data_IF_831998168041
#
_entry.id   IF_831998168041
#
_cell.length_a   1.000
_cell.length_b   1.000
_cell.length_c   1.000
_cell.angle_alpha   90.00
_cell.angle_beta   90.00
_cell.angle_gamma   90.00
#
_symmetry.space_group_name_H-M   'P 1'
#
loop_
_entity.id
_entity.type
_entity.pdbx_description
1 polymer ?
#
# COMPACT_ATOMS: atom_id res chain seq x y z
N UNK A 1 20.15 -5.15 24.94
CA UNK A 1 18.22 -4.49 25.74
C UNK A 1 17.97 -4.66 24.03
N UNK A 2 16.87 -5.27 23.76
CA UNK A 2 16.71 -5.36 22.24
C UNK A 2 15.33 -4.08 22.12
N UNK A 3 15.26 -3.43 21.16
CA UNK A 3 14.11 -2.44 20.91
C UNK A 3 12.92 -2.85 20.26
N UNK A 4 11.63 -2.69 21.05
CA UNK A 4 10.61 -4.09 20.17
C UNK A 4 9.91 -2.70 19.62
N UNK A 5 9.64 -2.26 18.23
CA UNK A 5 9.44 -1.70 17.75
C UNK A 5 7.68 -2.29 17.31
N UNK A 6 6.69 -1.71 18.13
CA UNK A 6 5.25 -2.03 17.48
C UNK A 6 4.81 -0.70 16.12
N UNK A 7 3.93 -1.35 15.71
CA UNK A 7 3.74 -0.66 14.45
C UNK A 7 2.65 -0.96 14.11
N UNK A 8 1.26 -0.36 13.83
CA UNK A 8 0.06 -0.89 13.85
C UNK A 8 -0.38 -0.03 12.20
N UNK A 9 -0.84 -1.10 11.05
CA UNK A 9 -1.50 0.00 9.77
C UNK A 9 -3.04 -0.17 9.89
N UNK A 10 -3.53 0.94 9.36
CA UNK A 10 -5.61 0.99 9.76
C UNK A 10 -5.45 1.71 8.21
N UNK A 11 -5.94 0.73 7.55
CA UNK A 11 -6.78 0.41 6.07
C UNK A 11 -8.00 0.58 5.97
N UNK A 12 -8.85 1.66 5.12
CA UNK A 12 -10.38 0.81 4.90
C UNK A 12 -10.48 1.62 3.55
N UNK A 13 -11.00 1.17 2.34
CA UNK A 13 -11.32 1.18 1.36
C UNK A 13 -12.66 1.79 0.91
N UNK A 14 -13.01 3.00 0.38
CA UNK A 14 -14.26 3.04 -0.58
C UNK A 14 -14.59 1.90 -1.27
N UNK A 15 -15.71 1.09 -0.67
CA UNK A 15 -16.02 0.53 -1.19
C UNK A 15 -16.87 0.54 -2.38
N UNK A 16 -16.97 -0.25 -3.78
CA UNK A 16 -17.73 0.31 -4.79
C UNK A 16 -19.44 -0.31 -4.49
N UNK A 17 -20.19 0.46 -5.25
CA UNK A 17 -21.42 0.02 -5.34
C UNK A 17 -21.46 -1.44 -6.32
N UNK A 18 -22.43 -1.90 -6.50
CA UNK A 18 -22.61 -3.01 -7.29
C UNK A 18 -23.04 -1.98 -8.91
N UNK A 19 -22.24 -2.02 -9.47
CA UNK A 19 -21.90 -1.07 -10.97
C UNK A 19 -22.64 -1.81 -12.13
N UNK A 20 -23.25 -1.95 -12.93
CA UNK A 20 -23.79 -2.49 -13.89
C UNK A 20 -23.67 -1.81 -15.25
N UNK A 21 -23.19 -2.62 -16.40
CA UNK A 21 -22.89 -1.74 -17.90
C UNK A 21 -24.07 -0.83 -17.92
N UNK A 22 -25.45 -1.26 -17.47
CA UNK A 22 -26.12 -0.19 -18.14
C UNK A 22 -26.62 0.67 -17.15
N UNK A 23 -26.09 1.46 -16.01
CA UNK A 23 -25.55 2.29 -15.39
C UNK A 23 -24.44 3.18 -16.12
N UNK A 24 -23.33 2.73 -16.53
CA UNK A 24 -22.72 3.19 -17.50
C UNK A 24 -22.91 4.80 -18.24
N UNK A 25 -22.93 5.70 -17.99
CA UNK A 25 -23.11 7.31 -18.86
C UNK A 25 -24.59 7.58 -18.27
N UNK A 26 -25.26 7.34 -16.96
CA UNK A 26 -25.89 7.33 -16.54
C UNK A 26 -26.38 7.43 -15.06
N UNK A 27 -24.99 7.33 -14.28
CA UNK A 27 -24.99 7.12 -12.73
C UNK A 27 -23.98 7.24 -12.25
N UNK A 28 -23.30 8.08 -12.01
CA UNK A 28 -22.09 8.55 -10.87
C UNK A 28 -21.75 8.48 -9.57
N UNK A 29 -22.93 7.69 -9.05
CA UNK A 29 -22.45 7.83 -7.59
C UNK A 29 -21.87 6.19 -7.31
N UNK A 30 -20.13 5.74 -7.26
CA UNK A 30 -19.89 4.63 -7.50
C UNK A 30 -19.71 3.65 -6.16
N UNK A 31 -19.48 4.85 -4.97
CA UNK A 31 -19.19 4.23 -3.92
C UNK A 31 -20.26 3.88 -2.99
N UNK A 32 -19.95 2.87 -2.21
CA UNK A 32 -21.59 2.18 -1.41
C UNK A 32 -21.47 2.75 0.00
N UNK A 33 -21.84 4.17 0.24
CA UNK A 33 -22.10 4.66 1.74
C UNK A 33 -22.75 4.00 2.70
N UNK A 34 -23.51 2.97 2.19
CA UNK A 34 -24.16 1.94 3.63
C UNK A 34 -23.22 1.17 3.96
N UNK A 35 -22.82 0.73 2.85
CA UNK A 35 -21.70 -0.42 3.64
C UNK A 35 -20.51 -0.08 4.27
N UNK A 36 -19.84 1.28 3.20
CA UNK A 36 -18.67 2.21 3.73
C UNK A 36 -19.00 2.36 5.50
N UNK A 37 -19.88 2.94 5.39
CA UNK A 37 -20.71 3.58 7.14
C UNK A 37 -20.47 2.27 8.54
N UNK A 38 -21.54 1.20 7.70
CA UNK A 38 -21.76 0.18 8.30
C UNK A 38 -20.58 -0.37 9.11
N UNK A 39 -19.53 -1.03 7.83
CA UNK A 39 -18.23 -1.38 8.03
C UNK A 39 -16.99 -1.14 9.27
N UNK A 40 -17.35 0.63 8.65
CA UNK A 40 -16.15 1.30 10.04
C UNK A 40 -17.07 1.60 10.88
N UNK A 41 -18.38 1.31 11.56
CA UNK A 41 -18.61 1.00 12.21
C UNK A 41 -18.34 0.04 13.20
N UNK A 42 -18.77 -0.88 12.62
CA UNK A 42 -18.22 -2.21 13.30
C UNK A 42 -16.98 -2.67 13.75
N UNK A 43 -15.70 -2.07 12.52
CA UNK A 43 -14.08 -2.00 13.12
C UNK A 43 -13.83 -1.19 14.02
N UNK A 44 -14.64 0.07 14.35
CA UNK A 44 -14.39 1.06 15.33
C UNK A 44 -15.26 0.31 16.60
N UNK A 45 -16.23 -0.40 16.29
CA UNK A 45 -16.79 -0.75 17.94
C UNK A 45 -15.57 -1.86 18.71
N UNK A 46 -15.13 -2.81 17.36
CA UNK A 46 -14.90 -4.22 18.01
C UNK A 46 -13.27 -4.05 18.21
N UNK A 47 -12.39 -3.13 17.55
CA UNK A 47 -11.01 -3.27 17.01
C UNK A 47 -10.67 -1.84 17.54
N UNK A 48 -10.65 -0.64 16.79
CA UNK A 48 -10.41 0.80 16.91
C UNK A 48 -10.53 1.21 18.41
N UNK A 49 -11.52 1.33 19.02
CA UNK A 49 -12.19 1.79 20.23
C UNK A 49 -11.83 1.29 21.36
N UNK A 50 -11.47 0.11 21.30
CA UNK A 50 -11.10 -0.80 22.21
C UNK A 50 -9.75 -1.08 22.56
N UNK A 51 -8.76 -1.18 21.32
CA UNK A 51 -7.55 -0.93 21.11
C UNK A 51 -6.66 0.20 21.53
N UNK A 52 -7.44 1.44 21.23
CA UNK A 52 -7.21 2.66 21.25
C UNK A 52 -7.54 3.14 22.93
N UNK A 53 -8.43 2.35 23.60
CA UNK A 53 -8.29 2.52 25.33
C UNK A 53 -7.54 1.99 25.94
N UNK A 54 -7.28 0.26 25.71
CA UNK A 54 -6.20 -0.33 26.46
C UNK A 54 -4.84 0.77 25.93
N UNK A 55 -4.20 0.34 24.92
CA UNK A 55 -2.85 1.62 24.25
C UNK A 55 -2.95 2.86 25.21
N UNK A 56 -3.86 3.71 25.62
CA UNK A 56 -4.15 5.08 26.35
C UNK A 56 -3.95 4.01 27.74
N UNK A 57 -4.66 3.73 28.02
CA UNK A 57 -4.15 2.86 29.83
C UNK A 57 -2.89 2.39 29.78
N UNK A 58 -2.23 2.04 29.17
CA UNK A 58 -0.71 1.89 29.10
C UNK A 58 0.04 2.74 28.76
N UNK A 59 -0.14 3.57 28.06
CA UNK A 59 0.67 4.96 28.45
C UNK A 59 0.50 5.53 29.41
N UNK A 60 -1.01 5.53 30.03
CA UNK A 60 -1.38 6.51 31.24
C UNK A 60 -0.30 5.76 32.63
N UNK A 61 -0.11 4.65 32.41
CA UNK A 61 0.40 3.74 33.34
C UNK A 61 1.74 3.71 33.49
N UNK A 62 2.83 3.58 32.08
CA UNK A 62 4.01 3.40 32.10
C UNK A 62 4.74 4.64 31.44
N UNK A 63 4.02 5.80 31.18
CA UNK A 63 4.28 7.26 30.84
C UNK A 63 5.23 6.73 29.20
N UNK A 64 6.44 7.48 29.28
CA UNK A 64 7.29 7.51 28.10
C UNK A 64 8.15 5.95 27.73
N UNK A 65 8.07 5.15 28.63
CA UNK A 65 8.49 3.81 28.61
C UNK A 65 7.30 2.90 27.65
N UNK A 66 6.50 3.33 27.13
CA UNK A 66 5.58 2.56 26.25
C UNK A 66 5.55 3.31 24.95
N UNK A 67 5.59 2.90 23.84
CA UNK A 67 6.09 3.47 22.47
C UNK A 67 5.63 2.76 21.47
N UNK A 68 4.62 3.60 20.48
CA UNK A 68 3.81 2.50 19.84
C UNK A 68 3.58 3.80 18.52
N UNK A 69 3.37 3.00 17.02
CA UNK A 69 3.74 3.91 15.92
C UNK A 69 2.44 3.34 14.95
N UNK A 70 1.73 4.75 14.30
CA UNK A 70 0.66 3.65 13.62
C UNK A 70 1.32 4.63 11.76
N UNK A 71 0.73 4.08 11.20
CA UNK A 71 0.07 4.30 9.49
C UNK A 71 -1.47 3.83 9.70
N UNK A 72 -1.92 5.35 8.99
CA UNK A 72 -3.64 5.60 8.97
C UNK A 72 -3.65 5.67 7.58
N UNK A 73 -4.03 5.44 6.82
CA UNK A 73 -4.50 5.73 5.28
C UNK A 73 -5.36 7.35 5.22
N UNK A 74 -4.88 7.73 4.39
CA UNK A 74 -5.68 9.39 3.79
C UNK A 74 -7.43 8.50 3.87
N UNK A 75 -7.52 8.07 3.14
CA UNK A 75 -9.26 7.49 2.77
C UNK A 75 -9.21 6.57 4.40
N UNK A 76 -8.51 6.08 5.03
CA UNK A 76 -9.47 5.67 6.52
C UNK A 76 -9.44 6.98 7.23
N UNK A 77 -9.05 8.15 6.98
CA UNK A 77 -9.07 9.66 7.95
C UNK A 77 -10.31 9.46 7.48
N UNK A 78 -10.66 10.20 6.07
CA UNK A 78 -11.75 10.73 5.50
C UNK A 78 -13.11 9.31 5.65
N UNK A 79 -12.79 8.17 6.01
CA UNK A 79 -13.96 7.40 6.71
C UNK A 79 -14.30 7.70 8.11
N UNK A 80 -13.53 8.39 8.71
CA UNK A 80 -13.35 7.95 10.26
C UNK A 80 -14.55 9.90 10.38
N UNK A 81 -13.82 10.39 9.30
CA UNK A 81 -14.64 11.99 9.46
C UNK A 81 -16.05 11.94 9.04
N UNK A 82 -15.96 10.76 8.45
CA UNK A 82 -17.64 11.23 7.87
C UNK A 82 -18.48 9.80 8.82
N UNK A 83 -17.87 9.14 9.10
CA UNK A 83 -18.89 7.67 9.75
C UNK A 83 -18.41 7.43 11.19
N UNK A 84 -17.35 7.70 12.23
CA UNK A 84 -16.83 7.21 13.54
C UNK A 84 -15.57 8.47 13.38
N UNK A 85 -16.27 9.38 14.11
CA UNK A 85 -15.58 10.69 14.40
C UNK A 85 -14.81 10.88 15.98
N UNK A 86 -15.36 9.69 16.59
CA UNK A 86 -15.01 8.97 18.31
C UNK A 86 -13.82 8.36 17.53
N UNK A 87 -13.32 7.94 16.63
CA UNK A 87 -12.23 6.73 15.96
C UNK A 87 -11.04 7.66 16.10
N UNK A 88 -11.43 8.90 15.27
CA UNK A 88 -10.33 10.24 15.15
C UNK A 88 -10.02 10.91 16.16
N UNK A 89 -11.24 10.91 17.40
CA UNK A 89 -10.32 11.73 18.43
C UNK A 89 -9.69 11.03 19.54
N UNK A 90 -10.16 9.69 19.37
CA UNK A 90 -9.37 8.43 20.24
C UNK A 90 -7.41 8.21 19.85
N UNK A 91 -7.73 8.79 18.79
CA UNK A 91 -6.09 9.07 17.84
C UNK A 91 -5.85 10.10 18.20
N UNK A 92 -6.44 10.95 18.06
CA UNK A 92 -5.80 12.42 18.72
C UNK A 92 -5.84 12.58 20.14
N UNK A 93 -6.28 11.47 21.21
CA UNK A 93 -5.85 11.28 22.30
C UNK A 93 -4.56 11.33 22.31
N UNK A 94 -4.03 9.88 22.28
CA UNK A 94 -3.05 8.82 21.85
C UNK A 94 -1.87 9.66 21.26
N UNK A 95 -2.19 10.73 20.25
CA UNK A 95 -0.99 11.56 19.56
C UNK A 95 -0.64 12.65 21.10
N UNK A 96 -1.61 13.36 21.77
CA UNK A 96 -1.63 14.36 22.38
C UNK A 96 -0.44 13.90 23.90
N UNK A 97 -0.33 12.40 24.00
CA UNK A 97 0.69 11.97 24.74
C UNK A 97 1.88 11.89 24.28
N UNK A 98 2.18 12.49 23.30
CA UNK A 98 3.68 12.62 23.10
C UNK A 98 4.86 10.66 23.15
N UNK A 99 3.92 10.06 23.06
CA UNK A 99 3.87 9.00 22.83
C UNK A 99 4.30 7.43 21.53
N UNK A 100 3.24 8.30 20.96
CA UNK A 100 2.75 7.72 19.06
C UNK A 100 3.72 8.30 18.67
N UNK A 101 3.91 8.03 17.26
CA UNK A 101 4.27 8.33 16.35
C UNK A 101 3.72 7.86 14.94
N UNK A 102 3.18 8.99 13.98
CA UNK A 102 1.87 8.53 13.01
C UNK A 102 3.74 8.84 11.99
N UNK A 103 3.18 7.65 11.24
CA UNK A 103 3.99 7.86 9.98
C UNK A 103 3.35 8.44 7.97
N UNK A 104 4.18 8.28 7.42
CA UNK A 104 3.67 8.95 6.36
C UNK A 104 3.85 7.96 5.33
N UNK A 105 2.21 7.87 4.35
CA UNK A 105 2.46 6.27 3.40
C UNK A 105 1.33 7.30 2.23
N UNK A 106 0.87 6.86 1.49
CA UNK A 106 -0.20 7.48 0.13
C UNK A 106 -0.93 7.75 0.91
N UNK A 107 -1.34 8.74 0.53
CA UNK A 107 -2.88 9.19 0.85
C UNK A 107 -4.02 8.08 0.45
N UNK A 108 -4.16 7.34 -0.57
CA UNK A 108 -5.46 6.89 -1.39
C UNK A 108 -4.87 5.71 -0.47
N UNK A 109 -3.63 4.97 -0.13
CA UNK A 109 -3.15 3.21 -0.32
C UNK A 109 -2.84 3.29 -1.25
N UNK A 110 -2.55 3.63 -2.05
CA UNK A 110 -2.18 3.45 -3.96
C UNK A 110 -1.36 3.16 -4.27
N UNK A 111 -0.61 2.30 -4.95
CA UNK A 111 0.21 1.69 -5.72
C UNK A 111 0.68 2.41 -6.64
N UNK A 112 0.96 3.77 -6.61
CA UNK A 112 1.43 4.76 -7.83
C UNK A 112 3.25 4.66 -7.65
N UNK A 113 3.42 4.02 -6.59
CA UNK A 113 5.21 4.16 -6.47
C UNK A 113 5.53 3.24 -7.63
N UNK A 114 5.16 2.23 -8.09
CA UNK A 114 5.38 1.45 -9.10
C UNK A 114 4.35 2.23 -10.99
N UNK A 115 3.94 2.91 -10.94
CA UNK A 115 3.77 3.85 -12.18
C UNK A 115 3.82 5.19 -12.32
N UNK A 116 3.90 6.28 -10.95
CA UNK A 116 3.76 7.22 -11.54
C UNK A 116 4.83 8.21 -10.49
N UNK A 117 5.80 8.41 -10.35
CA UNK A 117 6.73 8.93 -9.49
C UNK A 117 6.05 10.36 -9.02
N UNK A 118 5.14 11.22 -10.11
CA UNK A 118 4.75 12.49 -9.69
C UNK A 118 3.32 12.05 -9.19
N UNK A 119 2.42 11.48 -9.24
CA UNK A 119 1.22 11.10 -8.57
C UNK A 119 1.55 10.41 -7.11
N UNK A 120 2.68 9.40 -7.08
CA UNK A 120 3.39 9.22 -5.75
C UNK A 120 3.78 10.16 -4.76
N UNK A 121 4.45 11.46 -5.36
CA UNK A 121 5.28 12.35 -4.80
C UNK A 121 3.51 13.58 -4.42
N UNK A 122 2.73 13.78 -5.75
CA UNK A 122 1.35 14.05 -4.87
C UNK A 122 0.67 13.60 -3.14
N UNK A 123 0.55 12.25 -3.74
CA UNK A 123 -0.43 11.80 -2.47
C UNK A 123 0.34 11.40 -1.04
N UNK A 124 1.63 11.48 -1.17
CA UNK A 124 2.25 11.47 -0.49
C UNK A 124 2.87 12.70 0.75
N UNK A 125 2.16 14.05 -0.36
CA UNK A 125 2.18 15.26 0.62
C UNK A 125 1.55 15.59 0.99
N UNK A 126 0.18 15.71 0.24
CA UNK A 126 -1.33 15.27 0.76
C UNK A 126 -1.66 15.00 1.80
N UNK A 127 -0.66 13.05 1.88
CA UNK A 127 -1.28 12.62 3.28
C UNK A 127 -0.17 13.15 4.88
N UNK A 128 0.99 13.94 4.20
CA UNK A 128 2.02 14.05 5.29
C UNK A 128 1.32 15.82 5.86
N UNK A 129 0.59 16.54 5.01
CA UNK A 129 0.26 17.74 5.57
C UNK A 129 -1.37 17.50 6.21
N UNK A 130 -1.84 16.18 5.96
CA UNK A 130 -3.60 15.77 6.88
C UNK A 130 -2.91 15.67 7.92
N UNK A 131 -1.63 14.75 8.32
CA UNK A 131 -1.35 13.87 9.11
C UNK A 131 -0.64 15.10 10.00
N UNK A 132 0.09 15.97 9.48
CA UNK A 132 -0.04 17.55 10.83
C UNK A 132 -1.04 18.46 10.92
N UNK A 133 -2.32 18.52 9.71
CA UNK A 133 -3.40 18.68 10.64
C UNK A 133 -4.46 17.96 11.97
N UNK A 134 -4.29 16.60 11.52
CA UNK A 134 -5.05 16.01 12.72
C UNK A 134 -4.52 15.91 13.79
N UNK A 135 -3.12 15.30 13.73
CA UNK A 135 -2.11 15.10 14.71
C UNK A 135 -1.18 15.51 15.53
N UNK A 136 -0.97 16.56 14.60
CA UNK A 136 0.04 17.93 14.86
C UNK A 136 1.33 17.45 14.81
N UNK A 137 1.41 16.31 14.37
CA UNK A 137 2.56 15.41 13.68
C UNK A 137 3.22 15.78 12.40
N UNK A 138 3.98 16.35 12.07
CA UNK A 138 4.56 15.75 10.94
C UNK A 138 5.54 14.45 10.75
N UNK A 139 5.16 13.61 9.75
CA UNK A 139 5.58 11.81 9.96
C UNK A 139 7.07 12.20 9.48
N UNK A 140 8.10 11.63 10.06
CA UNK A 140 9.30 11.31 10.23
C UNK A 140 9.87 10.11 9.57
N UNK A 141 8.87 8.92 9.48
CA UNK A 141 8.92 7.52 9.08
C UNK A 141 8.13 7.27 7.50
N UNK A 142 8.25 6.99 6.66
CA UNK A 142 7.62 5.93 5.73
C UNK A 142 7.35 4.84 6.01
N UNK A 143 6.19 4.78 5.40
CA UNK A 143 5.82 3.14 4.95
C UNK A 143 4.94 3.34 3.94
N UNK A 144 5.58 2.57 2.54
CA UNK A 144 4.80 2.67 1.01
C UNK A 144 3.60 1.62 1.56
N UNK A 145 2.09 1.80 1.16
CA UNK A 145 1.17 1.30 0.31
C UNK A 145 1.93 -0.31 0.26
N UNK A 146 1.18 -1.17 1.28
CA UNK A 146 1.79 -2.80 0.64
C UNK A 146 3.15 -3.25 1.66
N UNK A 147 3.91 -2.19 2.50
CA UNK A 147 5.33 -2.34 3.00
C UNK A 147 6.35 -2.26 1.46
N UNK A 148 5.73 -1.93 0.07
CA UNK A 148 6.28 -1.96 -0.65
C UNK A 148 7.74 -1.63 -1.26
N UNK A 149 8.66 -2.11 -1.75
CA UNK A 149 10.19 -1.30 -1.15
C UNK A 149 10.84 -1.99 -2.56
N UNK A 150 11.14 -1.24 -3.49
CA UNK A 150 12.23 -1.19 -4.44
C UNK A 150 13.73 -0.52 -4.13
N UNK A 151 15.06 -0.84 -4.59
CA UNK A 151 16.11 0.75 -4.24
C UNK A 151 15.27 1.68 -5.01
N UNK A 152 14.62 1.75 -6.23
CA UNK A 152 14.65 2.74 -6.43
C UNK A 152 13.11 3.71 -5.55
N UNK A 153 12.41 2.65 -5.01
CA UNK A 153 10.78 3.76 -4.12
C UNK A 153 12.11 4.24 -3.10
N UNK A 154 12.74 3.55 -2.52
CA UNK A 154 13.68 4.14 -1.26
C UNK A 154 14.33 5.25 -1.93
N UNK A 155 14.89 5.35 -3.26
CA UNK A 155 15.01 6.70 -3.71
C UNK A 155 14.26 7.86 -3.36
N UNK A 156 13.24 7.76 -4.27
CA UNK A 156 12.30 8.53 -4.39
C UNK A 156 11.34 9.04 -3.14
N UNK A 157 11.81 8.08 -1.95
CA UNK A 157 11.46 8.14 -0.79
C UNK A 157 12.23 9.43 0.42
N UNK A 158 13.37 9.09 -0.31
CA UNK A 158 14.42 9.79 0.59
C UNK A 158 14.51 11.50 -0.19
N UNK A 159 14.25 11.21 -1.49
CA UNK A 159 13.86 12.51 -2.32
C UNK A 159 12.90 13.76 -1.32
N UNK A 160 11.73 12.74 -1.12
CA UNK A 160 10.78 13.42 -0.33
C UNK A 160 10.96 13.81 0.87
N UNK A 161 12.29 13.57 1.29
CA UNK A 161 12.77 14.06 2.85
C UNK A 161 12.60 13.25 3.88
N UNK A 162 12.28 12.06 3.80
CA UNK A 162 12.00 11.03 4.75
C UNK A 162 13.64 10.00 5.12
N UNK A 163 13.99 9.90 6.20
CA UNK A 163 15.21 9.34 6.70
C UNK A 163 15.22 7.64 7.18
N UNK A 164 13.86 7.35 7.59
CA UNK A 164 13.39 5.78 7.90
C UNK A 164 12.29 5.16 7.16
N UNK A 165 12.23 4.43 6.82
CA UNK A 165 11.93 3.44 5.89
C UNK A 165 10.94 2.02 6.15
N UNK A 166 10.00 1.84 6.68
CA UNK A 166 9.23 0.68 6.90
C UNK A 166 9.24 -0.64 5.79
N UNK A 167 10.03 -1.65 5.76
CA UNK A 167 9.66 -2.71 4.68
C UNK A 167 9.34 -4.70 5.40
N UNK A 168 9.37 -5.10 4.05
CA UNK A 168 8.83 -6.35 4.67
C UNK A 168 10.43 -7.06 5.18
N UNK A 169 10.85 -8.32 5.76
CA UNK A 169 11.86 -8.97 6.52
C UNK A 169 11.81 -10.46 5.69
N UNK A 170 11.60 -9.82 3.96
CA UNK A 170 11.61 -11.08 2.82
C UNK A 170 12.66 -12.02 3.08
N UNK A 171 12.69 -13.21 2.99
CA UNK A 171 13.48 -14.45 3.25
C UNK A 171 14.57 -14.51 2.07
N UNK A 172 13.83 -14.16 0.55
CA UNK A 172 14.82 -14.49 -0.57
C UNK A 172 16.03 -12.99 -0.87
N UNK A 173 15.40 -11.94 -0.32
CA UNK A 173 15.88 -11.02 0.17
C UNK A 173 16.84 -10.53 1.56
N UNK A 174 17.06 -11.30 2.20
CA UNK A 174 17.92 -11.52 3.54
C UNK A 174 18.62 -12.53 3.33
N UNK A 175 18.16 -13.91 2.49
CA UNK A 175 18.83 -15.15 2.65
C UNK A 175 19.23 -15.44 3.80
N UNK A 176 20.42 -15.67 4.75
CA UNK A 176 20.85 -16.17 6.10
C UNK A 176 20.64 -14.80 7.24
N UNK A 177 20.33 -13.59 6.56
CA UNK A 177 20.24 -12.05 7.17
C UNK A 177 18.73 -12.52 8.59
N UNK A 178 19.19 -11.64 9.51
CA UNK A 178 17.59 -11.10 10.34
C UNK A 178 17.08 -10.31 9.81
N UNK A 179 16.02 -9.85 9.90
CA UNK A 179 15.29 -8.96 9.80
C UNK A 179 15.40 -7.79 11.21
N UNK A 180 15.65 -8.13 12.28
CA UNK A 180 15.89 -7.91 13.65
C UNK A 180 17.29 -6.91 13.55
N UNK A 181 17.44 -6.63 12.62
CA UNK A 181 18.67 -5.36 12.54
C UNK A 181 18.22 -4.42 11.96
N UNK A 182 19.08 -3.30 12.27
CA UNK A 182 19.05 -2.06 11.28
C UNK A 182 19.65 -2.19 10.08
N UNK A 183 18.71 -1.90 9.05
CA UNK A 183 19.63 -1.72 7.65
C UNK A 183 19.41 -0.44 6.84
N UNK A 184 20.04 -0.42 5.69
CA UNK A 184 19.98 1.48 5.04
C UNK A 184 19.42 0.77 3.73
N UNK A 185 19.22 1.65 2.75
CA UNK A 185 19.27 1.72 1.26
C UNK A 185 20.39 1.34 0.91
N UNK A 186 21.33 0.38 -0.17
CA UNK A 186 22.24 -0.05 -0.78
C UNK A 186 22.49 0.84 -1.23
N UNK A 187 21.61 1.76 -2.58
CA UNK A 187 21.75 2.47 -3.49
C UNK A 187 21.99 4.01 -2.92
N UNK A 188 21.51 4.36 -1.62
CA UNK A 188 21.35 5.17 -0.65
C UNK A 188 21.50 5.13 1.19
N UNK A 189 23.00 5.37 1.38
CA UNK A 189 23.19 4.81 2.77
C UNK A 189 22.33 5.54 3.79
N UNK A 190 21.93 6.45 3.69
CA UNK A 190 21.35 7.86 4.06
C UNK A 190 19.92 7.39 4.69
N UNK A 191 18.91 6.11 3.81
CA UNK A 191 17.95 6.02 4.39
C UNK A 191 17.95 4.74 4.96
N UNK A 192 17.16 4.35 5.85
CA UNK A 192 17.61 3.38 7.04
C UNK A 192 15.83 2.79 6.98
N UNK A 193 16.38 1.39 6.82
CA UNK A 193 15.36 0.75 7.06
C UNK A 193 14.73 -0.44 7.76
N UNK A 194 13.61 -0.70 8.54
CA UNK A 194 13.13 -1.42 9.16
C UNK A 194 12.51 -2.31 8.83
N UNK A 195 13.09 -3.37 9.11
CA UNK A 195 11.64 -5.22 8.42
C UNK A 195 11.73 -5.62 9.22
N UNK A 196 10.52 -5.94 8.69
CA UNK A 196 9.41 -6.58 9.76
C UNK A 196 9.39 -8.01 10.21
N UNK A 197 9.57 -8.55 11.51
CA UNK A 197 10.06 -9.74 11.32
C UNK A 197 8.89 -10.35 10.95
N UNK A 198 8.37 -10.99 9.80
CA UNK A 198 7.08 -11.51 9.31
C UNK A 198 6.35 -13.01 10.40
N UNK A 199 7.80 -13.54 10.92
CA UNK A 199 6.90 -15.05 11.64
C UNK A 199 6.35 -14.01 13.00
N UNK A 200 6.68 -13.48 13.94
CA UNK A 200 6.58 -12.97 15.12
C UNK A 200 4.92 -11.78 14.44
N UNK A 201 5.07 -11.56 13.84
CA UNK A 201 4.09 -10.68 13.31
C UNK A 201 2.45 -11.62 12.74
N UNK A 202 3.39 -12.48 11.79
CA UNK A 202 2.05 -13.37 11.60
C UNK A 202 1.85 -14.26 12.69
N UNK A 203 2.46 -14.57 13.56
CA UNK A 203 1.82 -15.21 14.82
C UNK A 203 0.90 -14.80 15.42
N UNK A 204 0.97 -13.38 15.92
CA UNK A 204 -0.29 -12.23 16.57
C UNK A 204 -0.87 -12.47 15.51
N UNK A 205 -1.50 -11.87 14.42
CA UNK A 205 -2.26 -11.60 13.60
C UNK A 205 -3.06 -12.96 13.02
N UNK A 206 -2.02 -14.25 12.66
CA UNK A 206 -3.16 -15.42 12.53
C UNK A 206 -3.23 -16.35 13.04
N UNK A 207 -2.08 -16.69 13.46
CA UNK A 207 -1.99 -18.04 14.45
C UNK A 207 -2.31 -18.12 15.98
N UNK A 208 -2.23 -16.59 16.61
CA UNK A 208 -2.71 -16.39 18.37
C UNK A 208 -3.92 -17.49 18.32
N UNK A 209 -4.91 -17.45 17.54
CA UNK A 209 -6.11 -18.56 17.97
C UNK A 209 -6.12 -20.25 17.90
N UNK A 210 -5.43 -20.43 16.87
CA UNK A 210 -5.47 -20.93 15.85
C UNK A 210 -4.65 -22.60 16.76
N UNK A 211 -5.92 -23.23 17.29
CA UNK A 211 -5.76 -24.20 18.16
C UNK A 211 -4.92 -25.24 17.81
N UNK A 212 -4.72 -25.86 16.52
CA UNK A 212 -4.09 -26.82 15.47
C UNK A 212 -2.54 -26.58 15.81
N UNK A 213 -1.97 -24.94 15.64
CA UNK A 213 -0.69 -24.78 15.78
C UNK A 213 0.26 -25.08 17.02
N UNK A 214 1.38 -25.93 16.57
CA UNK A 214 2.18 -26.48 17.83
C UNK A 214 2.63 -25.44 18.65
N UNK A 215 2.49 -24.48 18.79
CA UNK A 215 2.67 -22.97 19.97
C UNK A 215 1.29 -22.55 20.68
N UNK A 216 0.11 -22.92 20.53
CA UNK A 216 -1.04 -22.65 21.29
C UNK A 216 -0.99 -22.96 22.35
N UNK A 217 -1.55 -22.61 23.24
CA UNK A 217 -1.47 -20.94 23.19
C UNK A 217 -0.83 -20.28 23.37
N UNK A 218 -0.61 -19.22 22.62
CA UNK A 218 0.28 -18.04 22.88
C UNK A 218 -0.23 -17.13 23.92
N UNK A 219 1.07 -17.19 24.90
CA UNK A 219 0.82 -16.22 26.14
C UNK A 219 2.00 -15.38 26.09
N UNK A 220 1.90 -14.47 26.88
CA UNK A 220 2.75 -13.22 27.01
C UNK A 220 4.33 -13.66 27.14
N UNK A 221 4.49 -14.36 28.67
CA UNK A 221 5.54 -14.95 28.65
C UNK A 221 6.17 -15.83 27.69
N UNK A 222 5.56 -17.01 27.00
CA UNK A 222 5.71 -17.67 25.45
C UNK A 222 6.27 -16.53 24.55
N UNK A 223 5.46 -15.22 24.17
CA UNK A 223 6.28 -14.76 23.49
C UNK A 223 7.83 -13.77 23.43
N UNK A 224 7.14 -13.19 24.88
CA UNK A 224 8.31 -13.01 25.47
C UNK A 224 9.66 -13.13 26.00
N UNK A 225 9.29 -14.58 25.61
CA UNK A 225 10.82 -15.57 26.17
C UNK A 225 11.17 -15.87 24.89
N UNK A 226 10.32 -16.19 23.80
CA UNK A 226 11.14 -15.90 22.14
C UNK A 226 11.84 -14.85 22.08
N UNK A 227 11.61 -13.26 21.90
CA UNK A 227 12.03 -12.33 21.54
C UNK A 227 13.81 -11.72 22.82
N UNK A 228 13.31 -12.84 24.01
CA UNK A 228 14.11 -12.49 25.29
C UNK A 228 15.72 -13.63 24.89
N UNK A 229 15.13 -15.01 24.28
CA UNK A 229 16.07 -15.81 23.41
C UNK A 229 17.26 -15.51 21.97
N UNK A 230 15.95 -14.73 21.59
CA UNK A 230 17.11 -14.40 20.38
C UNK A 230 18.36 -13.27 20.48
N UNK A 231 19.38 -13.58 19.20
CA UNK A 231 20.73 -13.93 19.32
C UNK A 231 21.09 -12.04 20.02
N UNK A 232 21.79 -11.84 21.40
CA UNK A 232 22.06 -10.83 21.86
C UNK A 232 22.51 -9.72 20.67
N UNK A 233 23.24 -9.69 19.61
CA UNK A 233 23.71 -8.79 18.63
C UNK A 233 22.22 -8.31 17.99
N UNK A 234 20.98 -8.92 17.66
CA UNK A 234 19.75 -8.63 17.26
C UNK A 234 19.20 -7.17 18.02
N UNK A 235 19.24 -5.98 17.73
CA UNK A 235 18.95 -4.84 18.42
C UNK A 235 17.46 -4.42 18.45
N UNK A 236 17.14 -5.00 17.45
CA UNK A 236 15.40 -4.15 17.18
C UNK A 236 14.51 -5.32 16.92
N UNK A 237 13.08 -5.92 17.65
CA UNK A 237 12.33 -6.62 16.78
C UNK A 237 10.86 -5.96 16.00
N UNK A 238 11.04 -5.62 15.00
CA UNK A 238 9.90 -4.97 14.48
C UNK A 238 8.45 -6.15 14.31
N UNK A 239 7.41 -5.55 15.35
CA UNK A 239 6.17 -6.14 14.99
C UNK A 239 5.18 -5.51 14.59
N UNK A 240 4.98 -5.64 13.16
CA UNK A 240 4.74 -4.72 12.01
C UNK A 240 3.11 -5.77 11.45
N UNK A 241 2.12 -5.29 12.46
CA UNK A 241 0.68 -5.34 11.94
C UNK A 241 -0.56 -4.50 11.44
N UNK A 242 -0.93 -5.31 10.99
CA UNK A 242 -2.60 -4.54 10.70
C UNK A 242 -3.27 -4.31 12.31
N UNK A 243 -4.16 -2.79 12.42
CA UNK A 243 -4.46 -3.05 13.58
C UNK A 243 -5.62 -3.41 14.17
N UNK A 244 -6.40 -4.14 12.76
CA UNK A 244 -7.73 -5.16 12.87
C UNK A 244 -7.17 -6.70 13.67
N UNK A 245 -5.86 -7.03 13.51
CA UNK A 245 -5.20 -7.70 14.69
C UNK A 245 -6.33 -8.07 15.92
N UNK A 246 -6.28 -7.34 16.53
CA UNK A 246 -6.84 -6.25 18.11
C UNK A 246 -8.39 -6.21 17.26
N UNK A 247 -9.42 -7.44 17.87
CA UNK A 247 -10.46 -6.96 17.75
C UNK A 247 -11.43 -7.54 16.29
N UNK A 248 -11.04 -8.02 15.69
CA UNK A 248 -11.41 -8.24 13.81
C UNK A 248 -10.69 -9.89 13.55
N UNK A 249 -9.64 -9.64 13.83
CA UNK A 249 -8.99 -10.90 13.07
C UNK A 249 -8.85 -12.08 14.39
N UNK A 250 -7.76 -11.54 15.80
CA UNK A 250 -8.27 -12.04 16.92
C UNK A 250 -9.45 -11.34 17.56
N UNK A 251 -10.41 -12.01 17.90
CA UNK A 251 -11.54 -11.35 18.63
C UNK A 251 -11.50 -10.89 20.06
N UNK A 252 -12.05 -9.96 20.71
CA UNK A 252 -11.92 -9.93 22.47
C UNK A 252 -11.74 -11.50 22.98
N UNK A 253 -12.35 -11.94 22.94
CA UNK A 253 -12.44 -13.24 23.54
C UNK A 253 -11.58 -14.27 23.12
N UNK A 254 -10.91 -14.22 22.44
CA UNK A 254 -9.48 -14.95 22.29
C UNK A 254 -8.55 -14.73 23.40
N UNK A 255 -8.78 -13.36 23.77
CA UNK A 255 -7.72 -13.11 24.59
C UNK A 255 -6.54 -11.88 24.51
N UNK A 256 -6.65 -11.70 23.35
CA UNK A 256 -5.46 -10.69 22.63
C UNK A 256 -5.19 -9.38 22.93
N UNK A 257 -6.55 -8.83 23.39
CA UNK A 257 -5.99 -7.68 24.55
C UNK A 257 -5.40 -7.70 25.79
N UNK A 258 -5.96 -8.81 26.40
CA UNK A 258 -5.13 -8.85 27.76
C UNK A 258 -3.51 -9.84 27.45
N UNK A 259 -3.87 -10.13 26.47
CA UNK A 259 -1.89 -10.49 25.83
C UNK A 259 -1.57 -9.23 25.89
N UNK A 260 -2.14 -8.16 25.05
CA UNK A 260 -1.12 -6.93 24.28
C UNK A 260 -0.91 -6.36 26.02
N UNK A 261 -1.69 -5.85 26.96
CA UNK A 261 -1.28 -5.67 28.39
C UNK A 261 -0.79 -6.16 29.02
N UNK A 262 -0.74 -7.43 28.74
CA UNK A 262 0.53 -8.49 29.65
C UNK A 262 1.97 -8.07 28.98
N UNK A 263 2.08 -8.00 27.60
CA UNK A 263 3.14 -7.96 27.12
C UNK A 263 3.23 -6.96 27.23
N UNK A 264 2.85 -5.72 27.47
CA UNK A 264 3.38 -4.34 27.28
C UNK A 264 4.04 -4.20 28.77
N UNK A 265 3.15 -4.85 29.91
CA UNK A 265 3.48 -4.90 31.20
C UNK A 265 4.81 -5.21 31.31
N UNK A 266 5.39 -6.94 30.96
CA UNK A 266 6.15 -7.41 31.01
C UNK A 266 7.49 -6.81 30.28
N UNK A 267 7.34 -7.10 29.38
CA UNK A 267 8.60 -5.69 28.58
C UNK A 267 9.28 -4.71 29.28
N UNK A 268 7.67 -3.74 30.10
CA UNK A 268 8.41 -2.81 31.02
C UNK A 268 9.06 -2.96 32.27
N UNK A 269 8.52 -3.92 33.00
CA UNK A 269 9.02 -4.51 34.18
C UNK A 269 10.06 -5.39 34.18
N UNK A 270 10.36 -6.08 33.03
CA UNK A 270 11.43 -7.35 33.23
C UNK A 270 12.40 -6.38 33.42
N UNK A 271 12.35 -5.28 32.17
CA UNK A 271 13.90 -4.00 31.72
C UNK A 271 15.04 -4.83 31.23
N UNK A 272 14.46 -5.82 30.20
CA UNK A 272 15.48 -6.44 29.50
C UNK A 272 15.49 -5.65 28.29
N UNK A 273 14.41 -5.24 27.74
CA UNK A 273 13.49 -4.97 26.37
C UNK A 273 12.72 -3.36 26.57
N UNK A 274 13.15 -2.78 25.46
CA UNK A 274 12.59 -1.31 25.82
C UNK A 274 11.66 -0.71 24.48
N UNK A 275 10.50 -0.51 24.99
CA UNK A 275 9.79 0.14 23.06
C UNK A 275 10.01 1.09 22.86
N UNK A 276 10.39 1.18 21.27
CA UNK A 276 10.71 2.56 20.77
C UNK A 276 9.79 2.58 19.62
N UNK A 277 9.48 3.69 18.78
CA UNK A 277 9.44 3.99 17.42
C UNK A 277 10.06 3.96 16.43
N UNK A 278 9.36 3.64 15.22
CA UNK A 278 10.51 3.69 14.23
C UNK A 278 11.33 4.74 14.08
N UNK A 279 11.05 6.09 14.29
CA UNK A 279 12.47 7.15 14.31
C UNK A 279 13.13 7.42 15.83
N UNK A 280 12.68 6.61 16.95
CA UNK A 280 13.72 6.43 18.01
C UNK A 280 14.41 5.13 17.24
N UNK A 281 13.89 4.19 17.14
CA UNK A 281 15.18 2.88 16.49
C UNK A 281 16.16 4.25 15.60
N UNK A 282 15.95 4.48 14.17
CA UNK A 282 16.42 4.69 13.27
C UNK A 282 17.50 5.54 14.18
N UNK A 283 17.04 6.48 14.62
CA UNK A 283 18.16 7.22 15.59
C UNK A 283 19.27 6.87 16.22
N UNK A 284 18.69 5.78 17.29
CA UNK A 284 19.15 5.22 18.32
C UNK A 284 20.56 3.87 17.40
N UNK A 285 20.10 3.33 16.49
CA UNK A 285 20.97 2.02 16.00
C UNK A 285 21.58 2.18 14.43
N UNK A 286 22.58 1.89 14.60
CA UNK A 286 23.96 1.50 13.04
C UNK A 286 23.45 0.69 12.18
N UNK A 287 22.99 1.11 10.70
CA UNK A 287 22.59 0.04 10.07
C UNK A 287 24.40 -1.06 9.81
N UNK A 288 23.85 -2.42 10.00
CA UNK A 288 24.31 -3.43 10.02
C UNK A 288 24.91 -3.70 8.72
N UNK A 289 24.06 -3.34 7.16
CA UNK A 289 24.73 -3.38 5.78
C UNK A 289 23.33 -2.87 5.42
N UNK A 290 23.82 -2.36 3.75
CA UNK A 290 23.19 -2.24 3.10
C UNK A 290 22.23 -3.27 2.31
N UNK A 291 20.53 -3.05 2.42
CA UNK A 291 19.95 -4.32 2.04
C UNK A 291 19.71 -3.61 -0.11
N UNK A 292 20.06 -4.20 -0.77
CA UNK A 292 19.81 -4.36 -2.03
C UNK A 292 18.88 -5.49 -2.58
N UNK A 293 17.72 -4.05 -3.52
CA UNK A 293 16.28 -4.87 -3.21
C UNK A 293 16.05 -4.26 -4.80
N UNK A 294 16.77 -5.03 -5.90
CA UNK A 294 16.41 -4.24 -7.41
C UNK A 294 14.78 -4.48 -7.70
N UNK A 295 14.20 -5.58 -7.48
CA UNK A 295 12.73 -5.66 -7.53
C UNK A 295 11.93 -5.47 -6.82
N UNK A 296 10.89 -4.89 -6.61
CA UNK A 296 9.89 -4.70 -5.51
C UNK A 296 9.38 -5.56 -4.82
N UNK A 297 9.61 -6.08 -3.31
CA UNK A 297 8.99 -6.74 -2.80
C UNK A 297 7.90 -6.45 -1.93
N UNK A 298 7.00 -6.92 -1.18
CA UNK A 298 5.57 -6.48 -0.41
C UNK A 298 5.64 -7.35 0.59
N UNK A 299 4.69 -7.13 1.63
CA UNK A 299 4.68 -8.06 2.65
C UNK A 299 3.29 -8.90 2.70
N UNK A 300 2.77 -9.19 1.64
CA UNK A 300 1.50 -9.97 1.27
C UNK A 300 1.89 -11.47 0.69
N UNK A 301 1.24 -12.67 0.86
CA UNK A 301 1.82 -13.68 0.38
C UNK A 301 2.35 -14.54 0.79
N UNK A 302 3.09 -15.52 0.39
CA UNK A 302 4.51 -16.23 0.84
C UNK A 302 5.65 -15.69 0.21
N UNK A 303 5.38 -15.55 -1.04
CA UNK A 303 6.46 -15.25 -2.35
C UNK A 303 6.77 -13.65 -1.92
N UNK A 304 6.14 -12.81 -1.25
CA UNK A 304 6.77 -11.31 -0.13
C UNK A 304 6.93 -10.61 -1.80
N UNK A 305 6.12 -10.48 -2.76
CA UNK A 305 6.28 -9.62 -3.87
C UNK A 305 4.86 -9.21 -4.59
N UNK A 306 4.91 -8.33 -5.86
CA UNK A 306 4.00 -7.74 -6.28
C UNK A 306 2.36 -8.82 -6.59
N UNK A 307 2.48 -10.29 -6.47
CA UNK A 307 1.80 -11.09 -7.62
C UNK A 307 0.55 -10.74 -6.97
N UNK A 308 0.42 -10.33 -5.71
CA UNK A 308 -0.98 -10.07 -4.84
C UNK A 308 -1.77 -9.12 -5.62
N UNK A 309 -1.34 -7.84 -6.06
CA UNK A 309 -2.23 -7.06 -6.68
C UNK A 309 -1.77 -6.73 -8.46
N UNK A 310 -0.54 -7.33 -9.19
CA UNK A 310 -0.34 -7.31 -10.14
C UNK A 310 0.13 -8.62 -11.10
N UNK A 311 -0.26 -9.77 -10.34
CA UNK A 311 0.31 -11.37 -10.95
C UNK A 311 -0.51 -12.03 -11.51
N UNK A 312 -1.54 -11.16 -12.44
CA UNK A 312 -2.52 -11.27 -13.98
C UNK A 312 -3.18 -10.29 -14.53
N UNK A 313 -3.69 -10.60 -15.53
CA UNK A 313 -4.09 -9.78 -16.96
C UNK A 313 -5.23 -9.01 -16.82
N UNK A 314 -6.21 -9.21 -15.39
CA UNK A 314 -7.09 -8.37 -14.81
C UNK A 314 -6.79 -7.23 -13.89
N UNK A 315 -6.11 -7.32 -13.66
CA UNK A 315 -5.33 -6.80 -12.43
C UNK A 315 -3.98 -5.51 -13.11
N UNK A 316 -3.23 -5.97 -14.29
CA UNK A 316 -2.17 -5.44 -15.15
C UNK A 316 -2.91 -4.23 -15.79
N UNK A 317 -4.10 -4.91 -16.62
CA UNK A 317 -5.14 -3.81 -17.27
C UNK A 317 -6.00 -3.02 -16.40
N UNK A 318 -6.70 -3.28 -15.23
CA UNK A 318 -7.26 -2.22 -14.43
C UNK A 318 -6.46 -1.50 -13.99
N UNK A 319 -5.02 -1.70 -13.39
CA UNK A 319 -4.34 -0.57 -12.75
C UNK A 319 -3.91 0.35 -14.23
N UNK A 320 -3.25 -0.48 -15.86
CA UNK A 320 -2.47 0.68 -17.06
C UNK A 320 -3.96 1.19 -16.90
N UNK A 321 -5.39 1.00 -16.79
CA UNK A 321 -5.89 2.08 -17.22
C UNK A 321 -6.43 3.51 -16.07
N UNK A 322 -6.51 2.80 -15.37
CA UNK A 322 -6.61 3.85 -13.98
C UNK A 322 -5.36 5.31 -14.42
N UNK A 323 -4.32 4.72 -14.31
CA UNK A 323 -3.00 5.75 -14.71
C UNK A 323 -2.75 6.70 -15.71
N UNK A 324 -3.41 6.00 -17.08
CA UNK A 324 -3.87 6.52 -18.15
C UNK A 324 -4.41 7.79 -17.98
N UNK A 325 -5.06 8.47 -17.25
CA UNK A 325 -6.31 8.85 -17.16
C UNK A 325 -5.13 10.46 -16.08
N UNK A 326 -3.80 9.77 -15.72
CA UNK A 326 -3.43 11.12 -14.80
C UNK A 326 -3.05 12.39 -16.03
N UNK A 327 -2.74 12.48 -16.87
CA UNK A 327 -2.52 13.94 -18.01
C UNK A 327 -3.64 14.77 -18.29
N UNK A 328 -4.73 13.85 -18.14
CA UNK A 328 -6.21 14.57 -18.69
C UNK A 328 -6.70 15.33 -17.31
N UNK A 329 -6.15 14.35 -16.26
CA UNK A 329 -7.01 14.67 -15.05
C UNK A 329 -6.37 15.97 -14.55
N UNK A 330 -4.80 15.93 -14.42
CA UNK A 330 -3.69 16.86 -13.94
C UNK A 330 -4.28 18.41 -14.68
N UNK A 331 -4.30 18.26 -16.32
CA UNK A 331 -5.01 19.22 -16.78
C UNK A 331 -5.62 20.07 -17.11
N UNK A 332 -7.07 19.29 -16.76
CA UNK A 332 -8.34 19.81 -16.11
C UNK A 332 -7.94 20.63 -14.46
N UNK A 333 -7.66 19.58 -13.60
CA UNK A 333 -7.55 20.17 -12.25
C UNK A 333 -8.63 20.37 -11.43
N UNK A 334 -9.85 18.90 -11.85
CA UNK A 334 -11.04 19.30 -10.93
C UNK A 334 -11.10 18.35 -9.70
N UNK A 335 -11.63 19.28 -8.36
CA UNK A 335 -10.91 18.78 -7.36
C UNK A 335 -12.07 17.28 -6.68
N UNK A 336 -13.21 17.32 -7.54
CA UNK A 336 -13.81 15.78 -7.37
C UNK A 336 -13.01 14.58 -8.17
N UNK A 337 -13.31 15.08 -9.04
CA UNK A 337 -12.63 13.71 -10.25
C UNK A 337 -11.14 13.41 -9.49
N UNK A 338 -10.25 14.54 -9.20
CA UNK A 338 -9.21 13.81 -8.67
C UNK A 338 -9.53 13.11 -7.49
N UNK A 339 -10.52 13.47 -6.71
CA UNK A 339 -10.77 12.76 -5.26
C UNK A 339 -10.95 11.03 -5.50
N UNK A 340 -12.32 11.36 -6.48
CA UNK A 340 -12.76 9.86 -7.18
C UNK A 340 -11.39 9.03 -7.90
N UNK A 341 -10.68 9.33 -8.77
CA UNK A 341 -9.29 8.98 -9.21
C UNK A 341 -8.69 8.49 -8.20
N UNK A 342 -8.25 8.98 -7.02
CA UNK A 342 -7.60 8.45 -5.51
C UNK A 342 -7.91 7.92 -5.00
N UNK A 343 -9.28 7.47 -4.95
CA UNK A 343 -10.27 6.19 -4.75
C UNK A 343 -10.11 5.12 -5.30
N UNK A 344 -10.35 5.27 -6.93
CA UNK A 344 -10.01 4.26 -7.95
C UNK A 344 -8.44 3.41 -8.11
N UNK A 345 -7.64 4.40 -7.65
CA UNK A 345 -6.49 4.09 -7.07
C UNK A 345 -5.90 3.14 -6.18
N UNK A 346 -7.03 3.23 -5.19
CA UNK A 346 -6.86 1.93 -4.17
C UNK A 346 -6.61 0.62 -3.98
N UNK A 347 -5.12 0.17 -3.50
CA UNK A 347 -4.55 -1.05 -3.64
C UNK A 347 -5.46 -2.42 -3.21
N UNK A 348 -6.54 -2.22 -2.86
CA UNK A 348 -7.91 -3.28 -2.13
C UNK A 348 -8.41 -3.66 -4.12
N UNK A 349 -8.80 -2.36 -4.67
CA UNK A 349 -9.51 -2.79 -5.87
C UNK A 349 -8.32 -3.63 -6.82
N UNK A 350 -7.27 -3.87 -6.79
CA UNK A 350 -6.55 -5.13 -7.49
C UNK A 350 -6.34 -5.86 -6.55
N UNK A 351 -6.13 -6.06 -5.78
CA UNK A 351 -6.16 -7.36 -4.10
C UNK A 351 -7.39 -7.92 -4.77
N UNK A 352 -8.80 -7.46 -5.19
CA UNK A 352 -9.59 -7.97 -5.20
C UNK A 352 -10.06 -8.99 -6.52
N UNK A 353 -9.18 -8.53 -7.75
CA UNK A 353 -8.59 -9.19 -9.02
C UNK A 353 -7.93 -10.42 -8.72
N UNK A 354 -7.33 -10.50 -7.63
CA UNK A 354 -6.20 -11.18 -7.86
C UNK A 354 -6.75 -13.02 -8.01
N UNK A 355 -6.18 -13.52 -8.78
CA UNK A 355 -6.79 -15.10 -8.87
C UNK A 355 -6.11 -16.25 -8.10
N UNK A 356 -5.39 -15.74 -7.20
CA UNK A 356 -4.98 -16.72 -5.89
C UNK A 356 -6.01 -16.54 -4.85
N UNK A 357 -7.36 -16.49 -5.59
CA UNK A 357 -8.22 -16.45 -4.48
C UNK A 357 -8.58 -18.15 -5.10
N UNK A 358 -8.19 -18.57 -5.88
CA UNK A 358 -8.51 -19.94 -6.07
C UNK A 358 -7.70 -20.93 -5.41
N UNK A 359 -6.22 -20.61 -4.64
CA UNK A 359 -5.18 -21.37 -4.41
C UNK A 359 -5.37 -20.93 -2.11
N UNK A 360 -5.62 -19.82 -2.22
CA UNK A 360 -5.08 -19.33 -1.08
C UNK A 360 -5.93 -19.77 0.46
N UNK A 361 -7.04 -20.41 0.25
CA UNK A 361 -7.80 -20.82 1.15
C UNK A 361 -8.93 -19.66 1.57
N UNK A 362 -9.08 -19.81 2.98
CA UNK A 362 -10.44 -18.85 3.45
C UNK A 362 -9.90 -17.13 3.87
N UNK A 363 -8.57 -16.75 3.63
CA UNK A 363 -8.46 -15.39 4.21
C UNK A 363 -8.96 -14.63 2.78
N UNK A 364 -8.76 -14.80 1.59
CA UNK A 364 -9.21 -14.05 0.56
C UNK A 364 -10.44 -14.04 0.76
N UNK A 365 -11.14 -14.92 0.91
CA UNK A 365 -12.62 -15.09 0.50
C UNK A 365 -13.18 -14.28 1.99
N UNK A 366 -12.43 -13.52 2.80
CA UNK A 366 -13.08 -13.09 3.91
C UNK A 366 -13.08 -11.71 3.62
N UNK A 367 -12.49 -11.13 2.81
CA UNK A 367 -11.95 -9.90 2.44
C UNK A 367 -12.71 -9.37 1.16
N UNK A 368 -12.65 -9.94 0.59
CA UNK A 368 -13.37 -9.28 -1.37
C UNK A 368 -14.36 -9.46 -0.70
N UNK A 369 -15.18 -8.11 -1.35
CA UNK A 369 -16.49 -8.22 -1.41
C UNK A 369 -17.29 -9.11 -2.54
N UNK A 370 -16.41 -9.32 -3.33
CA UNK A 370 -16.71 -10.23 -4.72
C UNK A 370 -16.61 -11.49 -4.98
N UNK A 371 -17.77 -12.54 -5.55
CA UNK A 371 -18.12 -13.59 -5.69
C UNK A 371 -16.51 -14.39 -6.03
N UNK A 372 -16.04 -13.42 -6.91
CA UNK A 372 -14.88 -13.99 -7.71
C UNK A 372 -13.89 -12.93 -8.06
N UNK A 373 -12.96 -13.06 -8.29
CA UNK A 373 -12.09 -12.10 -9.10
C UNK A 373 -12.45 -11.45 -10.38
N UNK A 374 -13.24 -12.17 -11.35
CA UNK A 374 -14.02 -11.29 -12.23
C UNK A 374 -15.09 -10.74 -12.18
N UNK A 375 -15.97 -11.19 -11.11
CA UNK A 375 -17.15 -10.01 -10.45
C UNK A 375 -16.68 -8.56 -10.25
N UNK A 376 -15.14 -8.90 -9.02
CA UNK A 376 -14.33 -7.78 -9.11
C UNK A 376 -14.09 -6.54 -10.00
N UNK A 377 -12.88 -7.26 -11.40
CA UNK A 377 -12.34 -7.09 -12.16
C UNK A 377 -14.14 -6.17 -13.24
N UNK A 378 -15.10 -7.08 -13.71
CA UNK A 378 -16.02 -6.24 -14.18
C UNK A 378 -16.76 -4.86 -13.63
N UNK A 379 -17.35 -5.36 -12.27
CA UNK A 379 -17.08 -4.09 -11.25
C UNK A 379 -16.62 -2.58 -11.06
N UNK A 380 -15.09 -3.20 -11.42
CA UNK A 380 -14.35 -2.26 -11.50
C UNK A 380 -14.21 -1.21 -13.02
N UNK A 381 -14.00 -2.24 -13.84
CA UNK A 381 -13.84 -1.50 -15.23
C UNK A 381 -15.20 -1.19 -15.53
N UNK A 382 -16.34 -1.44 -15.38
CA UNK A 382 -17.82 -0.53 -15.98
C UNK A 382 -17.75 0.32 -14.61
N UNK A 383 -17.17 0.58 -13.74
CA UNK A 383 -17.30 2.47 -12.74
C UNK A 383 -15.59 2.98 -13.62
N UNK A 384 -14.90 2.15 -13.97
CA UNK A 384 -13.38 3.11 -14.58
C UNK A 384 -14.28 3.48 -15.62
N UNK A 385 -15.16 2.92 -16.44
CA UNK A 385 -15.49 3.51 -18.32
C UNK A 385 -16.61 4.48 -17.96
N UNK A 386 -17.55 4.50 -16.99
CA UNK A 386 -18.31 6.06 -16.65
C UNK A 386 -17.48 6.36 -16.12
N UNK A 387 -16.54 6.62 -15.51
CA UNK A 387 -15.45 7.75 -14.88
C UNK A 387 -14.71 7.96 -15.99
N UNK A 388 -14.08 7.30 -16.84
CA UNK A 388 -13.83 8.36 -18.35
C UNK A 388 -14.41 8.98 -18.86
N UNK A 389 -15.87 8.61 -19.55
CA UNK A 389 -16.60 9.72 -20.08
C UNK A 389 -16.50 10.47 -19.76
N UNK A 390 -16.79 10.42 -18.36
CA UNK A 390 -16.70 11.91 -17.10
C UNK A 390 -15.40 12.91 -17.16
N UNK A 391 -14.53 12.22 -17.18
CA UNK A 391 -13.48 12.85 -17.14
C UNK A 391 -13.11 13.26 -18.53
N UNK A 392 -13.31 12.92 -19.83
CA UNK A 392 -13.58 13.35 -20.88
C UNK A 392 -14.19 14.36 -21.32
N UNK A 393 -15.80 14.25 -20.63
CA UNK A 393 -16.37 15.30 -20.85
C UNK A 393 -16.38 16.71 -20.23
N UNK A 394 -15.43 16.62 -18.77
CA UNK A 394 -15.10 17.78 -18.24
C UNK A 394 -13.74 18.36 -18.46
N UNK A 395 -12.98 17.84 -19.33
CA UNK A 395 -11.73 18.16 -19.70
C UNK A 395 -11.36 18.76 -21.01
N UNK A 396 -12.64 18.42 -22.24
CA UNK A 396 -12.66 17.98 -23.58
C UNK A 396 -13.04 19.90 -23.35
N UNK A 397 -13.58 20.61 -22.95
CA UNK A 397 -13.61 22.22 -22.68
C UNK A 397 -12.14 22.97 -22.77
N UNK A 398 -11.87 22.12 -21.71
CA UNK A 398 -10.07 22.98 -21.62
C UNK A 398 -8.80 22.94 -22.53
N UNK A 399 -8.50 21.57 -23.18
CA UNK A 399 -7.87 21.30 -23.92
C UNK A 399 -7.50 22.72 -25.41
N UNK A 400 -8.23 23.25 -25.83
CA UNK A 400 -8.83 24.02 -26.53
C UNK A 400 -7.33 25.65 -26.73
N UNK A 401 -7.59 25.73 -25.68
CA UNK A 401 -6.25 26.78 -25.41
C UNK A 401 -4.76 26.50 -25.35
N UNK A 402 -4.34 24.90 -25.37
CA UNK A 402 -3.04 24.34 -24.67
C UNK A 402 -2.40 23.83 -26.14
N UNK A 403 -3.09 23.57 -27.42
CA UNK A 403 -2.70 22.71 -28.21
C UNK A 403 -2.55 23.31 -29.27
N UNK A 404 -1.30 24.19 -29.91
CA UNK A 404 -1.12 24.72 -31.34
C UNK A 404 -0.35 23.40 -31.53
N UNK A 405 -0.87 22.80 -32.99
CA UNK A 405 -0.02 21.66 -33.64
C UNK A 405 1.00 22.93 -34.48
N UNK A 406 2.17 22.50 -33.51
CA UNK A 406 3.40 23.09 -35.11
C UNK A 406 3.74 21.53 -35.98
N UNK A 407 4.06 21.65 -36.76
CA UNK A 407 4.65 20.53 -37.58
C UNK A 407 3.18 20.07 -38.96
N UNK A 408 2.69 21.03 -39.85
CA UNK A 408 2.20 20.45 -40.83
C UNK A 408 2.64 21.27 -41.98
N UNK A 409 3.47 22.55 -42.35
CA UNK A 409 3.70 23.22 -43.15
C UNK A 409 5.39 23.14 -43.85
N UNK A 410 5.72 21.74 -44.53
CA UNK A 410 6.82 21.36 -44.91
C UNK A 410 6.44 20.32 -45.91
N UNK A 411 5.48 19.44 -45.74
CA UNK A 411 5.82 18.67 -46.97
C UNK A 411 4.91 19.20 -48.68
N UNK A 412 4.77 20.69 -48.73
CA UNK A 412 4.53 20.91 -49.72
C UNK A 412 5.30 21.84 -50.96
N UNK A 413 6.64 21.87 -50.71
CA UNK A 413 7.52 22.64 -51.67
C UNK A 413 8.53 21.81 -52.19
N UNK A 414 8.35 20.40 -52.48
CA UNK A 414 9.44 19.68 -52.98
C UNK A 414 8.71 19.20 -54.37
N UNK A 415 7.80 19.08 -55.11
CA UNK A 415 7.12 19.30 -55.72
C UNK A 415 7.25 20.13 -57.36
N UNK A 416 8.78 20.50 -57.35
CA UNK A 416 8.79 21.44 -58.85
C UNK A 416 10.07 20.94 -58.82
N UNK A 417 10.72 20.55 -59.95
CA UNK A 417 11.68 20.35 -60.66
C UNK A 417 11.84 18.66 -60.35
N UNK A 418 12.34 17.90 -61.08
CA UNK A 418 12.71 17.72 -62.63
C UNK A 418 12.28 16.77 -63.11
N UNK A 419 11.80 17.30 -65.02
CA UNK A 419 12.20 16.50 -66.05
C UNK A 419 12.91 17.23 -67.34
N UNK A 420 13.43 16.11 -67.94
CA UNK A 420 12.99 15.29 -69.08
C UNK A 420 13.40 13.60 -68.33
N UNK A 421 13.45 12.97 -69.43
CA UNK A 421 12.76 12.91 -70.42
C UNK A 421 12.55 11.14 -70.86
N UNK A 422 13.13 10.30 -72.13
CA UNK A 422 12.85 9.17 -72.43
C UNK A 422 14.47 8.34 -73.21
N UNK A 423 14.50 7.45 -73.27
CA UNK A 423 15.15 6.29 -74.16
C UNK A 423 14.44 4.88 -73.83
N UNK A 424 15.06 4.14 -75.04
CA UNK A 424 14.12 2.64 -74.90
C UNK A 424 14.78 1.79 -75.19
N UNK A 425 14.70 0.87 -74.70
CA UNK A 425 14.03 -0.87 -75.50
C UNK A 425 14.08 -2.31 -74.52
N UNK A 426 13.82 -2.93 -75.33
CA UNK A 426 12.63 -4.07 -74.68
C UNK A 426 13.38 -5.58 -74.88
N UNK A 427 13.47 -6.25 -73.93
CA UNK A 427 13.68 -7.90 -74.50
C UNK A 427 12.45 -8.41 -73.45
N UNK A 428 12.38 -9.89 -74.15
CA UNK A 428 11.11 -10.83 -74.15
C UNK A 428 11.44 -11.99 -72.97
N UNK A 429 10.53 -12.86 -72.84
CA UNK A 429 10.57 -14.28 -72.60
C UNK A 429 11.48 -14.82 -71.54
N UNK A 430 11.44 -15.71 -70.72
CA UNK A 430 10.44 -16.94 -70.21
C UNK A 430 9.75 -17.24 -69.31
N UNK A 431 9.09 -18.07 -69.15
CA UNK A 431 8.67 -18.87 -67.83
C UNK A 431 9.52 -20.35 -68.51
N UNK A 432 9.51 -21.78 -67.14
CA UNK A 432 9.14 -23.15 -67.46
C UNK A 432 8.79 -23.23 -65.87
N UNK A 433 7.94 -24.63 -66.34
CA UNK A 433 7.12 -25.32 -64.89
C UNK A 433 7.91 -26.07 -64.29
N UNK A 434 7.31 -26.35 -63.31
CA UNK A 434 6.97 -26.99 -62.24
C UNK A 434 7.90 -28.69 -62.58
N UNK A 435 8.63 -28.99 -61.00
CA UNK A 435 8.30 -30.64 -60.93
C UNK A 435 8.91 -30.49 -59.38
N UNK A 436 7.78 -30.86 -58.26
CA UNK A 436 7.82 -32.55 -57.75
C UNK A 436 8.79 -33.27 -57.52
N UNK A 437 8.72 -33.84 -56.17
CA UNK A 437 9.30 -34.80 -55.62
C UNK A 437 10.82 -34.15 -54.75
N UNK A 438 10.99 -34.84 -53.29
CA UNK A 438 10.51 -35.72 -52.33
C UNK A 438 10.91 -36.70 -51.56
N UNK A 439 10.91 -35.71 -49.71
CA UNK A 439 11.46 -36.96 -49.58
C UNK A 439 10.75 -36.27 -47.90
#
# INVERSE_FOLDING_TARGET
>A
MKSICLFFEIHQPFRLRTYRFFDIGHKHDYFDDYANRFLMQQVAEKSYLPANALLLEMIRKHGKKFRISFSISGVALEQFELYAPEVLKSFQELAKTGCVEFLAETYGNTLASLKSPDEFKRQVKKHSEKMEELFGQKPKTFRNTEMVYSDDIGNLVYELGYRAMLTEGAKHVLGWKSPNFLYCSAVNPKLKLLLRNFQLSDDLSFRFSEQKWSEWPLTADKFLGWINNMNPNEEVVNLFLNYETFGEYQWAETGIFDFLKAFTRMVIEENKNSFKTPAEVAASLQPVSGLNTPYPISWADEERDLTAWLGNELQQEAFDKVYKLEQMLKGCNEASLMKEWERLQTSDHFFFMSTKWFSDGMVFRKINPYNSPYDAFINYMNVLSDFVIRVEQACQGRDSAAIKPEETQKAKKTAAKTRPEKSVKAVTKAAPKSKAQGK
#
